data_IF_049436638400
#
_entry.id   IF_049436638400
#
_cell.length_a   1.000
_cell.length_b   1.000
_cell.length_c   1.000
_cell.angle_alpha   90.00
_cell.angle_beta   90.00
_cell.angle_gamma   90.00
#
_symmetry.space_group_name_H-M   'P 1'
#
loop_
_entity.id
_entity.type
_entity.pdbx_description
1 polymer ?
#
# COMPACT_ATOMS: atom_id res chain seq x y z
N UNK A 1 14.04 -1.08 -9.75
CA UNK A 1 13.88 -2.30 -9.34
C UNK A 1 13.03 -2.55 -7.99
N UNK A 2 12.09 -3.08 -7.47
CA UNK A 2 11.13 -3.32 -6.30
C UNK A 2 11.45 -3.24 -5.08
N UNK A 3 12.76 -3.55 -4.62
CA UNK A 3 13.61 -4.23 -3.58
C UNK A 3 14.57 -2.59 -2.99
N UNK A 4 14.26 -2.02 -3.66
CA UNK A 4 15.51 -0.25 -3.94
C UNK A 4 14.40 0.47 -2.40
N UNK A 5 14.98 1.22 -2.30
CA UNK A 5 14.16 2.28 -1.14
C UNK A 5 13.44 3.39 -2.23
N UNK A 6 12.92 3.96 -1.64
CA UNK A 6 12.38 5.41 -2.17
C UNK A 6 13.32 6.29 -2.11
N UNK A 7 13.82 6.84 -3.37
CA UNK A 7 14.25 8.27 -3.20
C UNK A 7 14.02 9.45 -3.80
N UNK A 8 13.93 10.02 -3.05
CA UNK A 8 13.28 11.81 -2.97
C UNK A 8 14.27 12.55 -4.01
N UNK A 9 15.33 12.14 -4.06
CA UNK A 9 16.38 13.23 -4.79
C UNK A 9 16.60 14.24 -4.42
N UNK A 10 17.37 15.29 -4.90
CA UNK A 10 18.45 16.23 -4.48
C UNK A 10 17.09 18.00 -5.10
N UNK A 11 16.38 17.08 -5.36
CA UNK A 11 14.97 18.19 -6.06
C UNK A 11 14.37 18.58 -5.06
N UNK A 12 13.67 20.00 -5.12
CA UNK A 12 12.43 20.44 -4.14
C UNK A 12 11.26 20.05 -4.64
N UNK A 13 11.01 19.50 -5.96
CA UNK A 13 9.39 19.46 -6.57
C UNK A 13 8.70 18.50 -5.51
N UNK A 14 7.08 18.98 -5.80
CA UNK A 14 6.02 17.86 -5.18
C UNK A 14 5.64 17.01 -6.10
N UNK A 15 6.17 15.64 -6.51
CA UNK A 15 5.28 15.13 -7.51
C UNK A 15 5.38 13.59 -6.57
N UNK A 16 3.78 13.37 -6.08
CA UNK A 16 3.38 12.63 -5.74
C UNK A 16 3.71 10.86 -6.24
N UNK A 17 4.06 9.63 -5.63
CA UNK A 17 5.09 8.92 -6.70
C UNK A 17 4.68 7.39 -6.06
N UNK A 18 4.53 6.13 -6.22
CA UNK A 18 4.78 5.17 -5.70
C UNK A 18 5.75 4.63 -6.12
N UNK A 19 6.11 3.81 -4.91
CA UNK A 19 7.51 2.76 -4.41
C UNK A 19 6.77 1.50 -3.93
N UNK A 20 7.55 0.41 -4.25
CA UNK A 20 7.32 -0.83 -3.35
C UNK A 20 8.00 -0.75 -2.00
N UNK A 21 7.21 -1.04 -0.87
CA UNK A 21 7.35 -1.45 0.22
C UNK A 21 8.23 -3.08 0.26
N UNK A 22 8.91 -3.49 0.93
CA UNK A 22 8.86 -4.97 0.47
C UNK A 22 8.40 -5.15 1.83
N UNK A 23 8.66 -4.22 3.36
CA UNK A 23 8.46 -4.72 4.63
C UNK A 23 6.93 -5.17 5.15
N UNK A 24 6.15 -3.79 4.04
CA UNK A 24 4.52 -4.23 4.62
C UNK A 24 4.03 -4.71 2.97
N UNK A 25 4.64 -5.40 2.50
CA UNK A 25 4.17 -6.08 1.02
C UNK A 25 3.20 -5.40 0.10
N UNK A 26 3.22 -3.79 -0.17
CA UNK A 26 2.35 -3.40 -0.99
C UNK A 26 3.16 -1.81 -0.99
N UNK A 27 2.55 -1.48 -2.35
CA UNK A 27 2.95 -0.01 -2.83
C UNK A 27 2.68 1.06 -2.33
N UNK A 28 3.68 2.19 -1.57
CA UNK A 28 3.01 2.86 -1.06
C UNK A 28 3.18 4.47 -1.49
N UNK A 29 2.71 5.42 -1.37
CA UNK A 29 2.83 6.91 -2.03
C UNK A 29 4.31 7.48 -1.34
N UNK A 30 4.89 8.26 -1.47
CA UNK A 30 5.71 9.01 -1.20
C UNK A 30 5.91 10.23 -2.39
N UNK A 31 6.66 11.26 -1.97
CA UNK A 31 6.83 12.73 -2.38
C UNK A 31 8.35 12.35 -3.05
N UNK A 32 8.45 12.34 -4.21
CA UNK A 32 9.44 12.61 -5.01
C UNK A 32 9.91 13.88 -5.58
N UNK A 33 11.19 14.24 -5.58
CA UNK A 33 11.79 15.87 -5.49
C UNK A 33 12.06 16.14 -6.88
N UNK A 34 11.63 15.05 -8.02
CA UNK A 34 11.50 15.55 -9.58
C UNK A 34 12.61 15.22 -10.55
N UNK A 35 13.77 14.51 -9.59
CA UNK A 35 15.66 14.23 -10.18
C UNK A 35 15.91 13.01 -9.44
N UNK A 36 16.57 12.99 -10.16
CA UNK A 36 17.77 11.75 -9.31
C UNK A 36 17.24 10.42 -8.66
N UNK A 37 15.93 10.13 -8.97
CA UNK A 37 15.43 8.68 -7.94
C UNK A 37 15.44 7.76 -8.77
N UNK A 38 15.50 6.42 -7.68
CA UNK A 38 15.65 5.31 -9.29
C UNK A 38 14.63 4.87 -9.36
N UNK A 39 14.54 3.79 -9.82
CA UNK A 39 13.44 2.32 -10.36
C UNK A 39 12.28 2.27 -9.50
N UNK A 40 12.60 2.27 -8.25
CA UNK A 40 11.04 1.87 -7.57
C UNK A 40 10.65 3.51 -6.95
N UNK A 41 10.17 3.87 -8.21
CA UNK A 41 9.11 5.15 -8.35
C UNK A 41 8.39 5.04 -9.38
N UNK A 42 6.92 5.16 -9.45
CA UNK A 42 5.98 5.00 -10.33
C UNK A 42 4.42 6.04 -9.69
N UNK A 43 4.45 6.52 -10.99
CA UNK A 43 3.29 7.44 -11.28
C UNK A 43 1.59 6.86 -10.73
N UNK A 44 1.77 5.63 -11.28
CA UNK A 44 0.70 4.90 -10.75
C UNK A 44 0.41 3.79 -9.68
N UNK A 45 -0.54 4.05 -9.27
CA UNK A 45 -0.38 2.49 -8.45
C UNK A 45 -0.31 2.02 -8.92
N UNK A 46 -1.14 1.30 -9.74
CA UNK A 46 -1.59 0.28 -10.42
C UNK A 46 -0.29 -0.49 -11.01
N UNK A 47 1.04 0.71 -11.87
CA UNK A 47 1.99 -0.24 -12.54
C UNK A 47 3.20 -0.41 -11.11
N UNK A 48 3.05 0.10 -9.93
CA UNK A 48 3.85 -0.09 -8.87
C UNK A 48 2.93 -1.86 -8.35
N UNK A 49 1.65 -1.96 -8.56
CA UNK A 49 1.06 -3.12 -8.03
C UNK A 49 1.77 -4.78 -8.69
N UNK A 50 1.43 -3.88 -10.26
CA UNK A 50 1.68 -4.94 -11.28
C UNK A 50 3.37 -5.40 -11.59
N UNK A 51 4.18 -4.26 -11.34
CA UNK A 51 5.57 -4.92 -11.27
C UNK A 51 6.13 -5.41 -10.49
N UNK A 52 5.15 -5.11 -8.69
CA UNK A 52 5.96 -5.24 -7.93
C UNK A 52 5.45 -6.17 -7.15
N UNK A 53 4.25 -5.97 -6.69
CA UNK A 53 3.32 -6.76 -5.78
C UNK A 53 3.01 -9.00 -6.81
N UNK A 54 2.87 -8.17 -7.92
CA UNK A 54 2.64 -9.29 -8.86
C UNK A 54 3.47 -10.40 -8.91
N UNK A 55 5.11 -10.05 -8.98
CA UNK A 55 6.11 -10.58 -9.13
C UNK A 55 6.45 -11.48 -7.74
N UNK A 56 6.10 -11.07 -6.80
CA UNK A 56 6.25 -11.67 -5.43
C UNK A 56 4.74 -12.46 -4.83
N UNK A 57 3.74 -12.45 -5.85
CA UNK A 57 3.00 -13.04 -5.63
C UNK A 57 2.58 -14.66 -6.45
N UNK A 58 3.18 -14.52 -7.90
CA UNK A 58 3.19 -15.66 -8.95
C UNK A 58 3.94 -16.57 -8.58
N UNK A 59 2.82 -18.04 -8.13
CA UNK A 59 3.20 -19.42 -8.30
C UNK A 59 4.39 -19.35 -9.39
N UNK A 60 4.87 -20.35 -9.70
CA UNK A 60 5.90 -20.26 -11.20
C UNK A 60 4.94 -20.73 -12.37
N UNK A 61 3.88 -21.40 -12.08
CA UNK A 61 2.78 -21.94 -12.91
C UNK A 61 1.76 -21.28 -13.79
N UNK A 62 1.59 -19.83 -13.26
CA UNK A 62 0.27 -19.13 -14.13
C UNK A 62 0.53 -18.30 -15.44
N UNK A 63 2.21 -18.23 -15.77
CA UNK A 63 2.29 -17.61 -17.26
C UNK A 63 1.86 -18.42 -17.99
N UNK A 64 -0.06 -17.88 -17.84
CA UNK A 64 -0.96 -18.38 -19.46
C UNK A 64 -0.80 -16.19 -19.68
N UNK A 65 -0.74 -16.14 -20.74
CA UNK A 65 -0.84 -15.00 -21.59
C UNK A 65 -2.71 -14.74 -21.19
N UNK A 66 -3.24 -13.96 -20.23
CA UNK A 66 -4.43 -13.49 -20.67
C UNK A 66 -4.59 -12.56 -21.61
N UNK A 67 -4.18 -12.73 -23.10
CA UNK A 67 -5.35 -11.98 -24.21
C UNK A 67 -6.05 -10.79 -23.90
N UNK A 68 -6.28 -9.97 -24.18
CA UNK A 68 -7.46 -9.16 -24.58
C UNK A 68 -8.44 -8.65 -23.79
N UNK A 69 -8.63 -7.62 -23.33
CA UNK A 69 -10.08 -7.01 -23.25
C UNK A 69 -10.14 -5.37 -23.48
N UNK A 70 -10.68 -5.26 -23.72
CA UNK A 70 -11.19 -4.07 -24.77
C UNK A 70 -10.77 -2.72 -24.32
N UNK A 71 -10.39 -2.14 -24.54
CA UNK A 71 -10.49 -0.08 -24.35
C UNK A 71 -11.75 0.09 -23.88
N UNK A 72 -11.86 0.51 -22.89
CA UNK A 72 -13.13 1.30 -21.89
C UNK A 72 -13.37 2.42 -22.75
N UNK A 73 -14.39 2.65 -23.64
CA UNK A 73 -14.67 3.66 -23.94
C UNK A 73 -15.54 4.55 -22.83
N UNK A 74 -14.70 5.64 -22.98
CA UNK A 74 -14.95 6.43 -22.09
C UNK A 74 -15.69 6.87 -22.61
N UNK A 75 -17.55 7.06 -21.95
CA UNK A 75 -18.47 8.01 -22.24
C UNK A 75 -18.55 9.47 -22.01
N UNK A 76 -17.83 10.34 -23.01
CA UNK A 76 -17.61 11.71 -22.21
C UNK A 76 -19.64 11.90 -22.19
N UNK A 77 -20.12 12.25 -21.77
CA UNK A 77 -21.28 12.82 -21.14
C UNK A 77 -21.04 14.36 -21.24
N UNK A 78 -21.16 15.17 -22.47
CA UNK A 78 -20.98 16.55 -22.65
C UNK A 78 -22.41 17.06 -21.60
N UNK A 79 -22.63 17.25 -20.61
CA UNK A 79 -23.21 18.25 -20.00
C UNK A 79 -23.15 19.12 -18.68
N UNK A 80 -22.84 20.05 -18.91
CA UNK A 80 -22.76 21.32 -18.37
C UNK A 80 -21.23 21.50 -17.18
N UNK A 81 -20.95 22.61 -17.51
CA UNK A 81 -19.52 23.44 -17.25
C UNK A 81 -18.97 22.66 -15.91
N UNK A 82 -19.17 22.12 -15.23
CA UNK A 82 -18.35 21.94 -13.95
C UNK A 82 -17.47 20.59 -14.27
N UNK A 83 -16.52 21.18 -12.90
CA UNK A 83 -15.23 20.56 -13.08
C UNK A 83 -15.66 19.18 -12.47
N UNK A 84 -15.17 18.15 -12.90
CA UNK A 84 -15.72 16.56 -12.91
C UNK A 84 -15.54 16.40 -11.41
N UNK A 85 -16.70 15.67 -10.69
CA UNK A 85 -16.84 15.00 -9.26
C UNK A 85 -15.87 14.08 -9.17
N UNK A 86 -15.18 14.15 -8.15
CA UNK A 86 -14.16 12.99 -7.73
C UNK A 86 -14.42 12.34 -6.72
N UNK A 87 -14.94 11.05 -6.55
CA UNK A 87 -14.88 10.59 -5.01
C UNK A 87 -13.58 10.14 -4.77
N UNK A 88 -13.57 9.89 -3.01
CA UNK A 88 -12.78 9.44 -2.83
C UNK A 88 -11.98 7.79 -3.20
N UNK A 89 -10.68 7.91 -3.95
CA UNK A 89 -10.45 6.37 -4.10
C UNK A 89 -9.41 5.82 -3.34
N UNK A 90 -9.63 4.75 -2.57
CA UNK A 90 -8.25 3.94 -1.62
C UNK A 90 -7.84 2.86 -2.28
N UNK A 91 -6.37 2.26 -1.66
CA UNK A 91 -5.82 1.16 -2.52
C UNK A 91 -6.91 -0.07 -1.54
N UNK A 92 -6.65 -1.17 -2.16
CA UNK A 92 -6.83 -2.75 -1.56
C UNK A 92 -6.34 -2.62 0.03
N UNK A 93 -6.92 -3.45 1.08
CA UNK A 93 -5.73 -3.24 1.92
C UNK A 93 -4.74 -4.30 1.82
N UNK A 94 -3.59 -3.90 2.63
CA UNK A 94 -2.56 -5.01 2.74
C UNK A 94 -2.47 -6.02 3.58
N UNK A 95 -1.90 -7.25 2.91
CA UNK A 95 -2.21 -8.27 3.72
C UNK A 95 -2.11 -7.75 5.49
N UNK A 96 -2.34 -8.89 5.91
CA UNK A 96 -1.91 -8.63 7.53
C UNK A 96 -0.79 -8.99 7.95
N UNK A 97 -0.18 -7.98 8.72
CA UNK A 97 1.22 -7.41 9.26
C UNK A 97 1.41 -9.23 9.59
N UNK A 98 2.92 -9.92 10.40
CA UNK A 98 2.80 -10.64 11.22
C UNK A 98 2.38 -10.16 12.41
N UNK A 99 1.90 -11.32 13.88
CA UNK A 99 2.14 -10.62 14.83
C UNK A 99 2.74 -9.72 15.84
N UNK A 100 2.19 -8.94 16.26
CA UNK A 100 3.02 -8.51 17.24
C UNK A 100 4.05 -9.08 18.27
N UNK A 101 3.77 -9.87 18.52
CA UNK A 101 4.37 -10.87 19.73
C UNK A 101 4.26 -12.60 19.34
N UNK A 102 4.91 -12.80 19.70
CA UNK A 102 4.64 -14.79 19.62
C UNK A 102 3.87 -15.31 20.55
N UNK A 103 4.17 -14.69 21.71
CA UNK A 103 3.46 -14.95 22.97
C UNK A 103 2.31 -14.05 23.26
N UNK A 104 1.38 -14.66 24.35
CA UNK A 104 0.80 -13.87 25.16
C UNK A 104 -0.25 -13.13 24.14
N UNK A 105 -0.76 -11.75 24.40
CA UNK A 105 -1.66 -10.77 23.54
C UNK A 105 -0.85 -10.00 22.13
N UNK A 106 -0.84 -10.75 21.53
CA UNK A 106 -0.02 -10.02 20.16
C UNK A 106 -1.00 -9.57 19.22
N UNK A 107 -0.99 -8.56 18.40
CA UNK A 107 -1.50 -7.90 17.75
C UNK A 107 -1.36 -8.06 16.34
N UNK A 108 -2.24 -7.90 15.34
CA UNK A 108 -1.90 -8.15 13.59
C UNK A 108 -2.37 -6.39 13.11
N UNK A 109 -1.74 -5.87 11.95
CA UNK A 109 -2.51 -4.96 11.47
C UNK A 109 -2.48 -4.97 9.65
N UNK A 110 -3.06 -4.57 9.35
CA UNK A 110 -3.25 -4.37 7.89
C UNK A 110 -3.47 -2.41 7.51
N UNK A 111 -2.96 -2.32 6.48
CA UNK A 111 -3.30 -0.84 6.31
C UNK A 111 -3.75 -0.78 4.97
N UNK A 112 -4.50 0.61 4.52
CA UNK A 112 -4.95 0.90 3.24
C UNK A 112 -4.60 2.36 3.16
N UNK A 113 -4.24 2.92 1.86
CA UNK A 113 -4.09 4.85 1.32
C UNK A 113 -5.36 4.68 0.86
N UNK A 114 -5.47 6.16 0.49
CA UNK A 114 -5.65 7.52 -0.24
C UNK A 114 -4.88 7.01 -1.29
N UNK A 115 -5.50 6.96 -2.71
CA UNK A 115 -4.98 6.52 -3.68
C UNK A 115 -5.40 8.10 -4.66
N UNK A 116 -6.29 8.45 -4.19
CA UNK A 116 -6.93 9.77 -4.98
C UNK A 116 -7.83 10.73 -4.26
N UNK A 117 -7.43 11.85 -3.75
CA UNK A 117 -8.63 12.55 -2.51
C UNK A 117 -9.69 12.95 -3.44
N UNK A 118 -10.88 13.12 -2.75
CA UNK A 118 -12.05 13.57 -3.37
C UNK A 118 -12.24 15.12 -3.35
N UNK A 119 -12.50 15.46 -4.65
CA UNK A 119 -12.88 16.96 -4.97
C UNK A 119 -13.72 17.06 -5.43
N UNK A 120 -14.69 18.59 -6.43
CA UNK A 120 -15.64 19.14 -6.67
C UNK A 120 -17.08 18.47 -6.11
N UNK A 121 -16.90 18.28 -4.99
CA UNK A 121 -18.13 17.68 -3.89
C UNK A 121 -18.31 16.12 -3.83
N UNK A 122 -16.95 15.49 -4.36
CA UNK A 122 -16.81 13.97 -4.45
C UNK A 122 -17.25 13.56 -2.94
N UNK A 123 -17.11 12.09 -2.69
CA UNK A 123 -17.43 11.60 -1.62
C UNK A 123 -16.45 11.67 -0.45
N UNK A 124 -16.53 11.50 0.89
CA UNK A 124 -15.24 11.88 1.42
C UNK A 124 -14.39 10.23 1.61
N UNK A 125 -13.26 10.17 2.29
CA UNK A 125 -12.21 9.12 2.62
C UNK A 125 -12.86 8.16 3.71
N UNK A 126 -12.93 7.23 3.57
CA UNK A 126 -12.94 6.25 4.59
C UNK A 126 -12.01 6.41 5.98
N UNK A 127 -12.61 7.19 6.73
CA UNK A 127 -11.68 7.23 8.38
C UNK A 127 -10.77 6.12 8.30
N UNK A 128 -11.07 5.05 8.43
CA UNK A 128 -10.83 3.76 8.67
C UNK A 128 -10.00 3.29 7.67
N UNK A 129 -8.40 3.71 7.99
CA UNK A 129 -7.72 3.63 7.00
C UNK A 129 -6.76 2.46 7.50
N UNK A 130 -6.59 2.07 8.91
CA UNK A 130 -5.59 0.97 9.94
C UNK A 130 -6.77 0.02 10.13
N UNK A 131 -6.14 -1.65 9.78
CA UNK A 131 -7.09 -2.01 10.77
C UNK A 131 -6.31 -2.95 12.10
N UNK A 132 -6.84 -3.18 12.80
CA UNK A 132 -6.06 -4.62 13.94
C UNK A 132 -7.00 -5.11 14.36
N UNK A 133 -6.40 -6.23 14.70
CA UNK A 133 -6.98 -7.68 15.53
C UNK A 133 -5.74 -8.21 16.01
N UNK A 134 -7.16 -8.76 16.88
CA UNK A 134 -5.88 -9.94 17.92
C UNK A 134 -5.61 -11.06 17.36
N UNK A 135 -4.22 -11.59 17.57
CA UNK A 135 -3.43 -12.73 16.66
C UNK A 135 -4.10 -13.91 17.41
N UNK A 136 -4.70 -15.02 16.63
CA UNK A 136 -5.26 -16.55 16.99
C UNK A 136 -4.16 -16.80 17.56
N UNK A 137 -4.73 -17.52 18.98
CA UNK A 137 -4.08 -19.10 19.66
C UNK A 137 -2.29 -18.37 20.09
N UNK A 138 -2.00 -17.25 20.26
CA UNK A 138 -0.26 -17.10 20.72
C UNK A 138 -0.48 -17.85 22.27
N UNK A 139 0.36 -18.70 22.50
CA UNK A 139 0.56 -19.47 24.08
C UNK A 139 0.68 -18.00 25.00
N UNK A 140 0.83 -18.57 26.24
CA UNK A 140 1.21 -17.02 27.00
C UNK A 140 2.58 -17.18 26.94
N UNK A 141 3.20 -16.00 27.22
CA UNK A 141 4.48 -15.94 27.39
C UNK A 141 5.17 -16.92 28.56
N UNK A 142 6.05 -16.91 28.47
CA UNK A 142 7.18 -16.94 29.48
C UNK A 142 7.19 -15.91 30.70
N UNK A 143 6.82 -16.36 32.03
CA UNK A 143 6.89 -15.12 33.13
C UNK A 143 8.63 -14.96 33.14
N UNK A 144 8.77 -13.90 33.16
CA UNK A 144 10.30 -13.05 33.60
C UNK A 144 10.89 -13.98 34.93
N UNK A 145 11.30 -15.40 34.86
CA UNK A 145 11.91 -16.03 35.79
C UNK A 145 13.31 -15.02 35.69
N UNK A 146 13.95 -14.39 36.43
CA UNK A 146 15.53 -13.83 36.24
C UNK A 146 15.60 -12.73 36.85
N UNK A 147 14.38 -12.49 38.04
CA UNK A 147 15.15 -11.45 39.02
C UNK A 147 14.70 -11.48 40.23
N UNK A 148 15.48 -12.41 40.80
CA UNK A 148 15.69 -12.89 42.13
C UNK A 148 16.84 -12.52 42.51
N UNK A 149 17.13 -11.35 43.29
CA UNK A 149 18.23 -11.06 44.68
C UNK A 149 19.13 -11.74 44.49
N UNK A 150 20.66 -11.67 44.52
CA UNK A 150 21.88 -12.24 45.50
C UNK A 150 22.52 -11.40 45.87
N UNK A 151 22.64 -11.05 47.08
CA UNK A 151 22.87 -10.04 47.93
C UNK A 151 24.61 -9.86 47.28
#
# INVERSE_FOLDING_TARGET
NCMQPKEVGPCRGYFPRWYYDVGRTMCLQFIYGGCRGNRNNFERYADCNRMCETMLRAPLSALTPLSTSPAVAASMDSTKDQPPVIDCVVTPWSEWSPCSHTCGNGRRERRRMIKLNPENGGKTCPAKLVQRRKCKDNAPCPDRMGSTEGM
#
